data_IF_776956448091
#
_entry.id   IF_776956448091
#
_cell.length_a   1.000
_cell.length_b   1.000
_cell.length_c   1.000
_cell.angle_alpha   90.00
_cell.angle_beta   90.00
_cell.angle_gamma   90.00
#
_symmetry.space_group_name_H-M   'P 1'
#
loop_
_entity.id
_entity.type
_entity.pdbx_description
1 polymer ?
#
# COMPACT_ATOMS: atom_id res chain seq x y z
N UNK A 1 -9.71 -5.38 -15.12
CA UNK A 1 -11.31 -6.19 -14.27
C UNK A 1 -12.23 -4.89 -13.97
N UNK A 2 -12.27 -4.56 -13.36
CA UNK A 2 -13.54 -3.55 -13.13
C UNK A 2 -14.06 -3.20 -14.16
N UNK A 3 -14.02 -2.88 -15.20
CA UNK A 3 -14.76 -2.70 -16.59
C UNK A 3 -15.29 -4.05 -16.93
N UNK A 4 -15.14 -5.76 -16.62
CA UNK A 4 -15.44 -6.82 -16.53
C UNK A 4 -16.70 -6.88 -15.82
N UNK A 5 -16.31 -6.53 -14.39
CA UNK A 5 -17.45 -6.91 -13.49
C UNK A 5 -18.36 -5.79 -13.42
N UNK A 6 -17.79 -4.30 -13.84
CA UNK A 6 -19.17 -4.12 -14.56
C UNK A 6 -20.18 -4.11 -15.36
N UNK A 7 -19.84 -5.19 -16.52
CA UNK A 7 -20.41 -5.55 -17.64
C UNK A 7 -21.01 -6.52 -17.29
N UNK A 8 -20.50 -7.35 -16.26
CA UNK A 8 -21.10 -8.83 -15.90
C UNK A 8 -22.35 -8.81 -15.13
N UNK A 9 -22.29 -7.79 -14.13
CA UNK A 9 -23.50 -7.73 -13.24
C UNK A 9 -22.82 -8.25 -11.73
N UNK A 10 -21.91 -8.46 -11.34
CA UNK A 10 -21.76 -9.18 -10.39
C UNK A 10 -20.28 -8.92 -10.37
N UNK A 11 -19.70 -8.39 -8.94
CA UNK A 11 -18.36 -8.07 -8.16
C UNK A 11 -17.75 -9.27 -7.35
N UNK A 12 -19.36 -9.74 -6.12
CA UNK A 12 -18.71 -10.78 -6.01
C UNK A 12 -17.47 -11.87 -6.26
N UNK A 13 -18.00 -12.67 -7.74
CA UNK A 13 -17.08 -13.67 -7.95
C UNK A 13 -15.55 -13.51 -8.42
N UNK A 14 -15.37 -11.32 -9.04
CA UNK A 14 -14.06 -11.01 -9.10
C UNK A 14 -13.45 -10.92 -8.07
N UNK A 15 -14.06 -10.89 -6.63
CA UNK A 15 -13.29 -10.33 -5.80
C UNK A 15 -12.40 -12.09 -5.24
N UNK A 16 -13.86 -13.10 -4.80
CA UNK A 16 -13.62 -14.23 -4.77
C UNK A 16 -12.47 -14.69 -5.72
N UNK A 17 -13.09 -14.58 -6.55
CA UNK A 17 -11.62 -15.50 -7.78
C UNK A 17 -10.38 -14.53 -7.54
N UNK A 18 -10.08 -13.61 -7.59
CA UNK A 18 -9.25 -12.99 -7.23
C UNK A 18 -8.12 -13.26 -5.91
N UNK A 19 -9.01 -13.33 -4.77
CA UNK A 19 -8.80 -14.31 -3.37
C UNK A 19 -8.08 -15.08 -3.59
N UNK A 20 -8.81 -16.50 -4.57
CA UNK A 20 -8.03 -17.46 -5.09
C UNK A 20 -7.08 -17.51 -5.50
N UNK A 21 -6.93 -16.56 -6.57
CA UNK A 21 -5.62 -16.33 -7.18
C UNK A 21 -4.30 -16.07 -6.03
N UNK A 22 -5.21 -15.03 -5.41
CA UNK A 22 -3.97 -14.87 -4.43
C UNK A 22 -3.51 -15.64 -3.49
N UNK A 23 -4.75 -16.86 -3.13
CA UNK A 23 -4.01 -17.97 -2.10
C UNK A 23 -2.99 -18.93 -2.94
N UNK A 24 -3.33 -19.03 -4.21
CA UNK A 24 -2.76 -19.96 -5.04
C UNK A 24 -1.21 -19.05 -5.31
N UNK A 25 -1.32 -17.97 -5.52
CA UNK A 25 0.00 -17.76 -5.65
C UNK A 25 0.65 -17.78 -4.45
N UNK A 26 0.30 -17.21 -2.99
CA UNK A 26 0.64 -17.10 -1.85
C UNK A 26 1.88 -18.79 -1.50
N UNK A 27 0.36 -19.66 -1.62
CA UNK A 27 0.92 -20.91 -1.53
C UNK A 27 1.98 -21.66 -2.60
N UNK A 28 2.40 -21.35 -3.72
CA UNK A 28 2.99 -21.23 -4.56
C UNK A 28 4.76 -20.60 -4.25
N UNK A 29 4.30 -19.61 -3.59
CA UNK A 29 5.61 -18.93 -3.46
C UNK A 29 5.97 -19.79 -2.10
N UNK A 30 5.26 -19.88 -1.22
CA UNK A 30 6.08 -20.98 -0.09
C UNK A 30 6.68 -22.39 -0.59
N UNK A 31 5.78 -22.98 -1.38
CA UNK A 31 6.27 -23.77 -1.93
C UNK A 31 7.71 -23.97 -2.51
N UNK A 32 7.59 -22.88 -3.19
CA UNK A 32 9.09 -22.94 -4.08
C UNK A 32 10.56 -22.45 -3.04
N UNK A 33 10.01 -22.32 -1.98
CA UNK A 33 11.33 -22.22 -0.57
C UNK A 33 11.67 -23.81 -0.73
N UNK A 34 10.58 -24.56 -0.63
CA UNK A 34 11.36 -26.11 -0.26
C UNK A 34 11.79 -26.81 -1.82
N UNK A 35 11.71 -26.12 -3.00
CA UNK A 35 11.89 -26.57 -4.15
C UNK A 35 13.09 -25.90 -4.61
N UNK A 36 13.80 -24.68 -4.38
CA UNK A 36 15.19 -23.86 -4.23
C UNK A 36 16.26 -25.06 -3.53
N UNK A 37 15.65 -25.70 -2.89
CA UNK A 37 16.53 -26.52 -2.20
C UNK A 37 17.62 -27.29 -2.97
N UNK A 38 16.18 -28.33 -3.92
CA UNK A 38 16.28 -29.26 -5.20
C UNK A 38 16.63 -28.52 -6.07
N UNK A 39 16.67 -27.76 -6.80
CA UNK A 39 16.53 -26.92 -7.97
C UNK A 39 16.10 -25.22 -8.18
N UNK A 40 17.24 -24.05 -8.24
CA UNK A 40 16.75 -23.09 -8.16
C UNK A 40 15.99 -22.49 -9.69
N UNK A 41 16.21 -23.23 -11.11
CA UNK A 41 15.33 -23.01 -11.74
C UNK A 41 14.19 -22.81 -11.80
N UNK A 42 13.35 -24.48 -11.52
CA UNK A 42 12.27 -24.55 -11.30
C UNK A 42 11.53 -23.60 -9.76
N UNK A 43 12.27 -23.24 -8.50
CA UNK A 43 11.72 -21.92 -7.61
C UNK A 43 11.78 -20.80 -8.42
N UNK A 44 12.43 -20.49 -9.23
CA UNK A 44 12.40 -19.32 -9.89
C UNK A 44 11.22 -19.26 -10.64
N UNK A 45 11.02 -20.09 -11.47
CA UNK A 45 10.06 -20.62 -12.36
C UNK A 45 8.56 -20.68 -11.49
N UNK A 46 8.31 -20.81 -10.64
CA UNK A 46 7.16 -20.94 -9.51
C UNK A 46 7.27 -19.52 -8.98
N UNK A 47 8.01 -19.12 -8.42
CA UNK A 47 8.10 -17.96 -7.75
C UNK A 47 7.82 -16.64 -8.85
N UNK A 48 8.47 -16.45 -10.10
CA UNK A 48 7.79 -15.77 -10.98
C UNK A 48 5.70 -15.64 -11.21
N UNK A 49 5.46 -17.16 -11.66
CA UNK A 49 3.93 -17.47 -12.00
C UNK A 49 3.58 -16.98 -10.57
N UNK A 50 3.59 -17.42 -9.36
CA UNK A 50 3.59 -16.84 -8.03
C UNK A 50 2.74 -15.70 -7.86
N UNK A 51 3.69 -14.62 -8.13
CA UNK A 51 3.86 -13.05 -7.87
C UNK A 51 2.95 -12.86 -8.69
N UNK A 52 3.36 -13.22 -10.32
CA UNK A 52 2.32 -12.48 -11.31
C UNK A 52 1.05 -13.05 -10.87
N UNK A 53 0.70 -14.36 -10.49
CA UNK A 53 -0.85 -14.65 -10.00
C UNK A 53 -1.44 -13.88 -8.94
N UNK A 54 -0.46 -13.72 -8.15
CA UNK A 54 -0.86 -12.29 -6.81
C UNK A 54 -1.35 -11.26 -6.84
N UNK A 55 -0.42 -10.69 -8.18
CA UNK A 55 -0.37 -9.35 -8.45
C UNK A 55 -1.90 -9.35 -9.57
N UNK A 56 -2.16 -10.48 -9.84
CA UNK A 56 -3.07 -10.50 -10.62
C UNK A 56 -5.06 -10.82 -9.96
N UNK A 57 -4.77 -11.79 -9.24
CA UNK A 57 -5.61 -11.49 -8.26
C UNK A 57 -5.66 -10.11 -7.34
N UNK A 58 -4.75 -9.79 -6.79
CA UNK A 58 -4.77 -8.24 -6.11
C UNK A 58 -5.62 -7.05 -6.60
N UNK A 59 -5.47 -7.12 -8.50
CA UNK A 59 -5.92 -6.19 -9.00
C UNK A 59 -7.10 -6.97 -9.47
N UNK A 60 -7.75 -7.85 -9.33
CA UNK A 60 -9.31 -8.19 -9.17
C UNK A 60 -9.93 -8.30 -8.57
N UNK A 61 -9.21 -8.53 -6.76
CA UNK A 61 -10.12 -8.14 -5.76
C UNK A 61 -10.58 -7.12 -5.60
N UNK A 62 -9.09 -6.21 -5.88
CA UNK A 62 -9.16 -4.88 -4.57
C UNK A 62 -9.59 -3.98 -5.52
N UNK A 63 -9.91 -4.10 -6.99
CA UNK A 63 -10.68 -3.28 -7.89
C UNK A 63 -12.00 -3.55 -7.54
N UNK A 64 -12.85 -4.29 -7.53
CA UNK A 64 -13.86 -5.26 -7.39
C UNK A 64 -14.53 -4.85 -6.17
N UNK A 65 -13.21 -4.70 -5.12
CA UNK A 65 -14.17 -5.16 -4.11
C UNK A 65 -14.24 -3.35 -3.65
N UNK A 66 -13.49 -1.77 -4.16
CA UNK A 66 -13.89 -0.68 -4.15
C UNK A 66 -15.02 -0.02 -4.72
N UNK A 67 -15.41 -0.82 -6.37
CA UNK A 67 -16.30 -0.68 -6.56
C UNK A 67 -17.75 -1.02 -6.07
N UNK A 68 -17.54 -2.54 -5.58
CA UNK A 68 -18.57 -2.83 -4.64
C UNK A 68 -19.02 -2.27 -3.33
N UNK A 69 -17.49 -1.41 -2.63
CA UNK A 69 -17.86 -0.47 -1.30
C UNK A 69 -18.67 0.40 -1.86
N UNK A 70 -18.06 0.85 -2.86
CA UNK A 70 -19.12 2.18 -3.26
C UNK A 70 -20.10 2.25 -3.86
N UNK A 71 -20.83 1.48 -4.48
CA UNK A 71 -22.22 0.59 -4.73
C UNK A 71 -22.85 0.39 -3.28
N UNK A 72 -22.47 0.32 -2.42
CA UNK A 72 -23.06 -0.09 -1.02
C UNK A 72 -23.40 0.97 -0.35
N UNK A 73 -22.81 1.88 -0.08
CA UNK A 73 -22.59 3.13 0.68
C UNK A 73 -23.19 3.81 0.02
N UNK A 74 -23.47 3.95 -1.13
CA UNK A 74 -24.05 5.70 -1.34
C UNK A 74 -23.35 6.82 -1.35
N UNK A 75 -24.37 7.56 -0.67
CA UNK A 75 -23.37 8.96 0.31
C UNK A 75 -22.41 8.94 1.21
N UNK A 76 -22.62 7.69 1.73
CA UNK A 76 -21.55 7.51 2.75
C UNK A 76 -20.20 6.87 2.80
N UNK A 77 -19.66 6.83 1.33
CA UNK A 77 -18.79 6.31 0.94
C UNK A 77 -17.80 7.37 1.73
N UNK A 78 -17.49 8.51 1.55
CA UNK A 78 -16.77 8.95 2.18
C UNK A 78 -16.17 8.79 3.42
N UNK A 79 -16.94 8.09 4.16
CA UNK A 79 -16.67 6.96 5.19
C UNK A 79 -16.52 5.85 5.66
N UNK A 80 -16.97 5.44 4.61
CA UNK A 80 -16.29 3.69 4.22
C UNK A 80 -14.96 3.02 3.89
N UNK A 81 -14.30 4.15 3.01
CA UNK A 81 -13.25 3.94 3.05
C UNK A 81 -12.01 3.96 3.46
N UNK A 82 -11.81 5.54 4.60
CA UNK A 82 -11.05 5.21 5.67
C UNK A 82 -11.25 3.92 6.59
N UNK A 83 -12.31 3.70 6.45
CA UNK A 83 -12.09 1.99 7.52
C UNK A 83 -12.08 1.03 6.92
N UNK A 84 -11.97 0.82 5.48
CA UNK A 84 -11.37 -0.49 5.13
C UNK A 84 -9.89 -0.51 4.95
N UNK A 85 -9.48 1.35 4.74
CA UNK A 85 -8.23 1.10 5.11
C UNK A 85 -7.69 0.56 6.76
N UNK A 86 -7.94 1.68 7.44
CA UNK A 86 -7.90 0.67 8.75
C UNK A 86 -8.27 -0.71 9.25
N UNK A 87 -9.60 -1.39 8.45
CA UNK A 87 -9.22 -2.61 8.74
C UNK A 87 -8.20 -3.49 8.10
N UNK A 88 -7.88 -2.83 6.73
CA UNK A 88 -6.61 -3.89 6.17
C UNK A 88 -5.39 -3.70 7.14
N UNK A 89 -4.92 -2.69 7.64
CA UNK A 89 -3.96 -2.65 8.63
C UNK A 89 -3.87 -3.01 9.70
N UNK A 90 -4.91 -3.34 10.31
CA UNK A 90 -5.20 -3.97 11.63
C UNK A 90 -5.20 -5.81 11.30
N UNK A 91 -5.50 -5.81 9.91
CA UNK A 91 -5.80 -7.49 9.66
C UNK A 91 -4.53 -7.33 8.80
N UNK A 92 -3.25 -6.72 8.25
CA UNK A 92 -2.27 -6.52 8.04
C UNK A 92 -1.18 -7.06 9.90
N UNK A 93 -1.43 -6.54 10.78
CA UNK A 93 -1.02 -6.13 11.93
C UNK A 93 -1.25 -7.92 12.43
N UNK A 94 -2.42 -8.12 12.69
CA UNK A 94 -2.99 -9.47 13.51
C UNK A 94 -2.41 -10.67 12.78
N UNK A 95 -2.47 -10.72 11.47
CA UNK A 95 -2.25 -11.07 10.32
C UNK A 95 -0.23 -11.78 10.56
N UNK A 96 0.39 -11.08 10.62
CA UNK A 96 1.90 -10.86 10.71
C UNK A 96 2.17 -11.23 12.50
N UNK A 97 1.44 -11.12 13.43
CA UNK A 97 1.66 -11.47 14.71
C UNK A 97 1.10 -12.59 15.06
N UNK A 98 0.03 -13.24 14.18
CA UNK A 98 -0.53 -14.63 14.78
C UNK A 98 0.09 -15.54 13.45
N UNK A 99 0.87 -15.02 12.10
CA UNK A 99 2.00 -15.83 11.46
C UNK A 99 3.51 -16.08 12.23
N UNK A 100 3.66 -14.74 12.95
CA UNK A 100 4.96 -14.92 13.39
C UNK A 100 5.03 -15.69 14.88
N UNK A 101 3.98 -16.07 15.56
CA UNK A 101 3.94 -16.84 16.92
C UNK A 101 3.46 -18.40 16.19
N UNK A 102 3.15 -18.53 14.96
CA UNK A 102 2.39 -19.58 14.35
C UNK A 102 4.06 -20.74 13.63
N UNK A 103 5.01 -19.73 13.11
CA UNK A 103 6.00 -20.24 12.63
C UNK A 103 7.25 -20.67 13.30
N UNK A 104 7.42 -20.42 14.67
CA UNK A 104 8.13 -20.82 15.93
C UNK A 104 7.94 -22.61 15.95
N UNK A 105 9.07 -23.14 16.46
CA UNK A 105 10.56 -23.11 15.27
C UNK A 105 10.35 -23.20 13.92
N UNK A 106 11.12 -22.08 12.79
CA UNK A 106 10.77 -22.39 11.81
C UNK A 106 11.15 -23.75 11.18
N UNK A 107 10.60 -23.83 9.72
CA UNK A 107 10.64 -24.92 9.28
C UNK A 107 9.73 -24.55 7.92
N UNK A 108 10.65 -25.10 6.47
CA UNK A 108 10.24 -24.99 5.68
C UNK A 108 8.18 -25.48 5.70
N UNK A 109 8.12 -26.78 5.92
CA UNK A 109 6.95 -27.19 5.87
C UNK A 109 5.61 -26.67 6.90
N UNK A 110 6.72 -26.71 7.83
CA UNK A 110 5.36 -25.30 8.92
C UNK A 110 5.23 -24.13 7.79
N UNK A 111 5.78 -23.36 7.32
CA UNK A 111 5.84 -22.21 6.48
C UNK A 111 4.18 -22.96 5.83
N UNK A 112 4.24 -23.77 4.82
CA UNK A 112 3.52 -23.90 4.13
C UNK A 112 2.04 -24.70 4.97
N UNK A 113 2.43 -24.98 6.08
CA UNK A 113 0.78 -25.14 6.51
C UNK A 113 0.45 -23.99 7.14
N UNK A 114 1.10 -23.05 7.74
CA UNK A 114 0.79 -21.67 8.43
C UNK A 114 -0.15 -21.01 7.08
N UNK A 115 1.16 -20.73 5.70
CA UNK A 115 0.31 -20.20 4.94
C UNK A 115 -0.94 -20.47 4.35
N UNK A 116 -1.25 -21.81 4.07
CA UNK A 116 -2.38 -22.67 4.13
C UNK A 116 -3.49 -22.48 4.98
N UNK A 117 -2.84 -22.09 6.53
CA UNK A 117 -4.04 -21.79 7.10
C UNK A 117 -4.87 -20.34 7.21
N UNK A 118 -3.35 -19.61 6.85
CA UNK A 118 -3.74 -18.72 6.71
C UNK A 118 -4.78 -17.63 5.66
N UNK A 119 -4.44 -18.59 4.24
CA UNK A 119 -5.16 -18.18 3.10
C UNK A 119 -6.38 -18.56 3.58
N UNK A 120 -6.86 -20.35 3.96
CA UNK A 120 -7.79 -20.38 3.98
C UNK A 120 -8.90 -19.47 5.25
N UNK A 121 -8.27 -19.29 5.85
CA UNK A 121 -8.87 -18.19 6.93
C UNK A 121 -9.72 -17.18 6.23
N UNK A 122 -8.38 -16.16 5.45
CA UNK A 122 -8.84 -15.31 4.97
C UNK A 122 -9.79 -15.34 3.62
N UNK A 123 -9.86 -16.14 2.70
CA UNK A 123 -10.94 -16.69 1.69
C UNK A 123 -11.96 -16.90 2.68
N UNK A 124 -12.48 -17.67 3.47
CA UNK A 124 -13.67 -17.91 4.55
C UNK A 124 -14.16 -16.73 4.68
N UNK A 125 -13.10 -15.52 5.40
CA UNK A 125 -13.60 -14.34 5.75
C UNK A 125 -13.79 -13.27 4.87
N UNK A 126 -13.70 -13.48 3.34
CA UNK A 126 -13.70 -12.88 2.26
C UNK A 126 -15.84 -13.25 2.23
N UNK A 127 -15.72 -14.57 1.72
CA UNK A 127 -16.61 -15.45 1.75
C UNK A 127 -17.75 -14.82 2.41
N UNK A 128 -17.68 -14.74 4.07
CA UNK A 128 -18.40 -14.75 4.83
C UNK A 128 -19.09 -12.94 4.67
N UNK A 129 -18.07 -11.58 4.43
CA UNK A 129 -18.10 -10.62 4.38
C UNK A 129 -18.64 -10.50 2.85
N UNK A 130 -18.70 -11.05 1.85
CA UNK A 130 -19.52 -10.58 0.18
C UNK A 130 -20.93 -11.62 0.57
N UNK A 131 -20.80 -12.38 1.67
CA UNK A 131 -22.00 -13.01 1.61
C UNK A 131 -23.68 -11.96 1.70
N UNK A 132 -24.54 -12.16 0.54
CA UNK A 132 -25.49 -12.15 0.02
C UNK A 132 -25.21 -10.20 0.18
N UNK A 133 -24.41 -9.85 -0.24
CA UNK A 133 -23.94 -8.19 0.05
C UNK A 133 -24.15 -7.21 -1.58
N UNK A 134 -24.17 -7.95 -2.61
CA UNK A 134 -25.00 -7.67 -3.87
C UNK A 134 -26.15 -7.45 -3.72
N UNK A 135 -27.00 -8.62 -3.43
CA UNK A 135 -28.29 -8.52 -3.20
C UNK A 135 -29.32 -7.50 -3.02
N UNK A 136 -29.08 -6.59 -2.60
CA UNK A 136 -29.29 -5.13 -2.12
C UNK A 136 -29.01 -4.05 -2.93
N UNK A 137 -27.67 -3.96 -3.56
CA UNK A 137 -27.37 -3.30 -4.35
C UNK A 137 -28.08 -2.90 -5.38
N UNK A 138 -28.60 -1.64 -5.87
CA UNK A 138 -29.16 -1.27 -6.86
C UNK A 138 -27.81 -1.12 -7.78
N UNK A 139 -27.58 -2.38 -8.81
CA UNK A 139 -26.60 -1.77 -9.56
C UNK A 139 -26.81 -0.95 -10.62
N UNK A 140 -26.30 0.56 -10.95
CA UNK A 140 -26.62 1.47 -11.61
C UNK A 140 -26.55 0.61 -13.46
N UNK A 141 -27.10 1.14 -13.95
CA UNK A 141 -27.20 0.62 -15.23
C UNK A 141 -25.77 0.96 -15.96
N UNK A 142 -24.88 0.02 -16.81
CA UNK A 142 -23.72 0.71 -17.22
C UNK A 142 -23.97 2.08 -17.70
N UNK A 143 -23.34 3.11 -17.24
CA UNK A 143 -22.96 4.50 -18.22
C UNK A 143 -22.44 3.89 -19.28
N UNK A 144 -22.67 4.07 -20.69
CA UNK A 144 -21.92 4.52 -21.82
C UNK A 144 -20.62 5.07 -21.88
N UNK A 145 -19.76 4.02 -21.15
CA UNK A 145 -18.21 4.76 -20.87
C UNK A 145 -17.73 5.35 -22.34
N UNK A 146 -17.22 6.49 -22.36
CA UNK A 146 -16.30 6.81 -23.10
C UNK A 146 -14.73 5.23 -23.76
N UNK A 147 -14.77 5.31 -24.48
CA UNK A 147 -13.22 3.83 -24.31
C UNK A 147 -12.36 4.31 -23.45
N UNK A 148 -12.08 3.27 -22.87
CA UNK A 148 -10.34 3.53 -21.82
C UNK A 148 -9.93 4.56 -22.39
N UNK A 149 -9.30 4.06 -22.92
CA UNK A 149 -8.20 5.28 -23.88
C UNK A 149 -8.82 6.86 -24.09
N UNK A 150 -9.62 6.71 -23.96
CA UNK A 150 -10.54 8.28 -24.05
C UNK A 150 -10.57 8.78 -22.61
N UNK A 151 -10.66 7.81 -21.82
CA UNK A 151 -11.37 8.11 -20.31
C UNK A 151 -9.72 8.53 -19.94
N UNK A 152 -8.84 7.72 -19.96
CA UNK A 152 -7.16 7.73 -19.76
C UNK A 152 -6.73 9.11 -19.81
N UNK A 153 -7.21 9.70 -21.45
CA UNK A 153 -6.09 10.57 -22.04
C UNK A 153 -6.43 11.92 -21.23
N UNK A 154 -8.25 11.99 -21.24
CA UNK A 154 -8.52 13.39 -20.36
C UNK A 154 -8.64 13.33 -19.01
N UNK A 155 -8.44 12.39 -18.36
CA UNK A 155 -7.77 12.34 -16.94
C UNK A 155 -6.33 12.88 -17.05
N UNK A 156 -5.43 12.54 -17.83
CA UNK A 156 -4.05 12.77 -18.28
C UNK A 156 -3.93 14.48 -18.86
N UNK A 157 -4.99 14.58 -19.50
CA UNK A 157 -4.87 16.29 -20.01
C UNK A 157 -5.21 17.30 -18.70
N UNK A 158 -5.81 17.07 -17.51
CA UNK A 158 -5.86 17.84 -16.74
C UNK A 158 -4.98 17.62 -15.97
N UNK A 159 -4.42 19.07 -16.19
CA UNK A 159 -2.69 19.35 -15.02
C UNK A 159 -2.86 19.21 -14.05
N UNK A 160 -3.86 18.73 -13.19
CA UNK A 160 -4.17 18.59 -11.57
C UNK A 160 -4.64 17.60 -11.31
N UNK A 161 -4.66 16.53 -11.89
CA UNK A 161 -4.79 14.98 -12.15
C UNK A 161 -3.41 14.29 -12.30
N UNK A 162 -3.13 15.00 -13.36
CA UNK A 162 -1.40 14.59 -13.64
C UNK A 162 0.02 14.75 -12.75
N UNK A 163 -0.25 16.12 -11.49
CA UNK A 163 0.74 16.28 -10.86
C UNK A 163 0.32 15.74 -9.63
N UNK A 164 -1.08 15.88 -9.41
CA UNK A 164 -1.04 14.85 -8.29
C UNK A 164 -0.97 13.34 -8.44
N UNK A 165 -1.12 12.44 -9.70
CA UNK A 165 -0.56 11.39 -10.08
C UNK A 165 0.82 11.19 -9.83
N UNK A 166 1.71 12.54 -10.24
CA UNK A 166 3.15 12.68 -9.94
C UNK A 166 3.53 12.70 -8.70
N UNK A 167 2.94 13.39 -7.92
CA UNK A 167 2.86 13.06 -6.00
C UNK A 167 3.31 11.56 -5.96
N UNK A 168 1.55 10.67 -6.22
CA UNK A 168 1.42 9.20 -5.78
C UNK A 168 2.39 9.01 -6.18
N UNK A 169 2.96 8.84 -7.40
CA UNK A 169 4.13 7.98 -7.73
C UNK A 169 5.36 7.76 -6.87
N UNK A 170 5.60 9.42 -6.78
CA UNK A 170 7.06 9.56 -6.15
C UNK A 170 7.09 9.37 -5.12
N UNK A 171 5.87 9.19 -3.86
CA UNK A 171 5.70 9.10 -2.48
C UNK A 171 5.23 7.89 -2.26
N UNK A 172 4.80 7.11 -2.88
CA UNK A 172 4.63 5.30 -3.01
C UNK A 172 6.06 4.74 -3.58
N UNK A 173 6.48 5.21 -4.05
CA UNK A 173 8.05 5.14 -4.82
C UNK A 173 9.09 5.38 -3.62
N UNK A 174 9.16 6.02 -2.87
CA UNK A 174 9.68 6.85 -1.39
C UNK A 174 9.48 5.56 -0.51
N UNK A 175 7.78 5.47 -0.34
CA UNK A 175 7.57 4.38 0.95
C UNK A 175 8.04 2.92 1.22
N UNK A 176 7.92 2.00 -0.37
CA UNK A 176 8.11 0.89 -0.68
C UNK A 176 9.71 0.61 -0.63
N UNK A 177 10.62 1.82 -0.95
CA UNK A 177 12.09 1.63 -1.24
C UNK A 177 12.54 1.28 0.59
N UNK A 178 11.81 1.86 1.60
CA UNK A 178 12.65 0.94 2.68
C UNK A 178 11.67 -0.34 2.77
N UNK A 179 10.44 -0.64 2.79
CA UNK A 179 9.69 -1.56 3.11
C UNK A 179 10.51 -2.74 2.87
N UNK A 180 11.39 -2.88 2.02
CA UNK A 180 12.11 -4.29 1.46
C UNK A 180 13.43 -4.34 1.83
N UNK A 181 14.04 -2.91 2.50
CA UNK A 181 15.63 -3.26 2.68
C UNK A 181 15.71 -2.88 4.72
N UNK A 182 14.48 -2.43 5.38
CA UNK A 182 14.24 -2.07 6.44
C UNK A 182 14.82 -3.22 7.52
N UNK A 183 14.23 -4.72 7.01
CA UNK A 183 14.38 -5.81 7.94
C UNK A 183 15.73 -6.56 7.56
N UNK A 184 16.56 -6.24 6.56
CA UNK A 184 17.97 -7.24 5.96
C UNK A 184 18.89 -5.91 6.67
N UNK A 185 18.20 -4.39 6.57
CA UNK A 185 19.10 -3.48 7.08
C UNK A 185 19.34 -4.24 8.88
N UNK A 186 18.25 -4.36 9.87
CA UNK A 186 18.80 -4.39 10.93
C UNK A 186 19.00 -5.55 11.32
N UNK A 187 19.07 -7.02 10.49
CA UNK A 187 20.34 -7.79 10.44
C UNK A 187 21.66 -7.57 10.55
N UNK A 188 21.98 -6.67 9.02
CA UNK A 188 23.33 -6.47 8.36
C UNK A 188 24.28 -6.36 9.14
N UNK A 189 23.53 -4.45 9.80
CA UNK A 189 24.29 -3.77 10.30
C UNK A 189 23.91 -3.42 11.98
N UNK A 190 22.66 -4.13 12.84
CA UNK A 190 22.64 -3.75 13.62
C UNK A 190 22.99 -5.32 14.28
N UNK A 191 22.45 -6.67 13.27
CA UNK A 191 22.91 -7.68 14.25
C UNK A 191 21.77 -8.30 15.16
N UNK A 192 20.96 -8.09 14.43
CA UNK A 192 19.57 -8.35 14.93
C UNK A 192 18.83 -9.69 14.29
N UNK A 193 18.54 -11.02 15.27
CA UNK A 193 17.68 -11.45 14.39
C UNK A 193 16.72 -11.83 13.42
N UNK A 194 16.44 -12.48 13.23
CA UNK A 194 15.14 -12.28 11.92
C UNK A 194 14.18 -11.96 13.21
N UNK A 195 13.58 -12.68 13.66
CA UNK A 195 12.47 -12.52 15.31
C UNK A 195 12.72 -10.87 15.35
N UNK A 196 13.85 -10.37 15.90
CA UNK A 196 14.08 -9.22 16.49
C UNK A 196 13.97 -8.13 15.40
N UNK A 197 14.11 -8.49 14.31
CA UNK A 197 13.96 -7.45 13.32
C UNK A 197 12.40 -7.34 12.88
N UNK A 198 11.77 -8.71 12.83
CA UNK A 198 10.02 -8.31 12.08
C UNK A 198 9.85 -7.83 13.51
N UNK A 199 9.90 -7.81 14.73
CA UNK A 199 9.95 -7.20 15.80
C UNK A 199 9.55 -5.74 15.61
N UNK A 200 10.81 -5.21 15.27
CA UNK A 200 11.06 -3.86 14.99
C UNK A 200 10.04 -2.99 13.65
N UNK A 201 10.41 -4.06 12.80
CA UNK A 201 8.68 -3.85 11.77
C UNK A 201 7.62 -3.57 12.10
N UNK A 202 7.07 -4.43 12.91
CA UNK A 202 6.09 -4.63 13.47
C UNK A 202 5.98 -2.91 14.52
N UNK A 203 7.09 -2.98 15.13
CA UNK A 203 6.88 -2.00 15.55
C UNK A 203 6.93 -0.10 15.05
N UNK A 204 7.20 -0.49 14.09
CA UNK A 204 7.66 0.59 12.91
C UNK A 204 5.77 0.69 12.40
N UNK A 205 5.21 -0.07 11.97
CA UNK A 205 3.95 -0.25 11.63
C UNK A 205 2.86 -0.01 12.79
N UNK A 206 2.94 -0.19 13.97
CA UNK A 206 2.51 0.25 14.68
C UNK A 206 2.27 1.61 15.75
N UNK A 207 3.79 2.01 15.07
CA UNK A 207 4.01 3.57 14.72
C UNK A 207 3.45 4.55 13.84
N UNK A 208 2.93 3.83 12.63
CA UNK A 208 2.37 4.27 11.93
C UNK A 208 0.85 4.27 11.63
N UNK A 209 0.06 3.38 12.58
CA UNK A 209 -1.25 3.49 13.03
C UNK A 209 -1.54 4.36 14.16
N UNK A 210 -0.49 4.80 14.82
CA UNK A 210 -0.71 5.94 15.94
C UNK A 210 -0.57 7.12 15.11
N UNK A 211 0.49 7.57 14.11
CA UNK A 211 0.31 8.28 13.31
C UNK A 211 -0.93 8.60 12.84
N UNK A 212 -1.55 7.71 11.73
CA UNK A 212 -2.68 8.04 11.67
C UNK A 212 -3.90 8.20 12.60
N UNK A 213 -3.84 7.32 13.26
CA UNK A 213 -5.04 8.04 14.63
C UNK A 213 -4.98 9.24 14.85
N UNK A 214 -3.60 9.21 15.41
CA UNK A 214 -3.31 10.79 15.50
C UNK A 214 -3.73 11.59 14.62
N UNK A 215 -3.26 12.25 13.27
CA UNK A 215 -3.74 12.97 11.85
C UNK A 215 -5.39 13.01 12.35
N UNK A 216 -6.14 11.64 12.33
CA UNK A 216 -7.67 11.65 11.91
C UNK A 216 -8.31 12.09 13.58
N UNK A 217 -7.64 11.95 14.50
CA UNK A 217 -7.94 12.48 15.82
C UNK A 217 -8.12 14.05 15.77
N UNK A 218 -6.78 14.96 15.26
CA UNK A 218 -6.26 16.14 15.08
C UNK A 218 -7.13 16.56 14.27
N UNK A 219 -7.67 16.02 12.80
CA UNK A 219 -8.28 16.64 11.75
C UNK A 219 -9.58 16.84 12.43
N UNK A 220 -10.24 15.82 12.89
CA UNK A 220 -11.25 15.76 13.68
C UNK A 220 -11.54 17.16 14.63
N UNK A 221 -10.48 17.57 15.32
CA UNK A 221 -10.55 19.07 16.03
C UNK A 221 -10.05 19.65 15.32
N UNK A 222 -10.27 19.93 13.86
CA UNK A 222 -10.07 21.12 12.96
C UNK A 222 -8.69 21.31 13.07
N UNK A 223 -7.69 20.54 13.73
CA UNK A 223 -6.36 20.59 13.40
C UNK A 223 -5.30 20.12 12.63
N UNK A 224 -4.84 20.87 11.44
CA UNK A 224 -4.03 20.03 10.39
C UNK A 224 -5.42 19.98 9.29
N UNK A 225 -4.99 20.04 8.17
CA UNK A 225 -5.62 19.77 6.51
C UNK A 225 -4.82 18.36 6.00
N UNK A 226 -5.67 18.04 5.20
CA UNK A 226 -4.85 16.93 4.58
C UNK A 226 -3.43 17.22 3.95
N UNK A 227 -2.99 18.20 3.27
CA UNK A 227 -1.52 18.96 2.64
C UNK A 227 -0.76 18.90 3.93
N UNK A 228 -1.49 19.19 5.02
CA UNK A 228 -0.16 19.87 6.21
C UNK A 228 0.24 17.96 6.91
N UNK A 229 -1.01 17.12 6.69
CA UNK A 229 -0.67 15.64 7.31
C UNK A 229 0.30 15.15 6.17
N UNK A 230 0.06 15.58 4.67
CA UNK A 230 0.70 14.67 3.74
C UNK A 230 2.44 15.33 3.44
N UNK A 231 2.78 16.29 4.09
CA UNK A 231 3.59 17.12 3.88
C UNK A 231 4.99 16.99 5.33
N UNK A 232 3.91 16.96 6.48
CA UNK A 232 4.95 16.96 7.46
C UNK A 232 5.30 15.35 7.58
N UNK A 233 4.22 14.60 7.27
CA UNK A 233 4.32 13.05 7.12
C UNK A 233 5.70 12.60 6.01
N UNK A 234 5.33 12.98 5.08
CA UNK A 234 6.87 13.20 4.10
C UNK A 234 7.97 13.74 4.68
N UNK A 235 8.39 14.93 5.40
CA UNK A 235 9.40 15.34 6.10
C UNK A 235 9.60 14.41 7.32
N UNK A 236 8.92 14.30 7.93
CA UNK A 236 8.56 13.33 9.62
C UNK A 236 9.74 12.20 9.15
N UNK A 237 9.27 11.35 7.28
CA UNK A 237 9.72 9.97 7.50
C UNK A 237 11.23 9.93 6.61
N UNK A 238 11.76 11.30 6.12
CA UNK A 238 12.67 11.72 5.57
C UNK A 238 13.54 11.72 6.76
N UNK A 239 13.45 12.46 7.92
CA UNK A 239 14.40 12.39 8.65
C UNK A 239 14.67 11.33 9.83
N UNK A 240 13.71 10.27 9.65
CA UNK A 240 13.28 8.94 10.54
C UNK A 240 14.64 8.18 9.66
N UNK A 241 14.41 7.91 8.13
CA UNK A 241 15.29 7.24 7.10
C UNK A 241 16.72 8.04 7.47
N UNK A 242 17.03 9.12 7.10
CA UNK A 242 18.53 10.17 7.53
C UNK A 242 18.86 9.72 9.00
N UNK A 243 17.80 9.75 10.08
CA UNK A 243 18.94 9.11 11.31
C UNK A 243 19.47 7.63 11.09
N UNK A 244 18.36 6.62 10.51
CA UNK A 244 18.98 5.17 10.21
C UNK A 244 20.25 5.63 9.83
N UNK A 245 20.17 6.52 8.52
CA UNK A 245 21.34 6.59 7.71
C UNK A 245 22.63 6.84 8.14
N UNK A 246 22.63 7.74 9.18
CA UNK A 246 23.34 8.49 10.02
C UNK A 246 23.75 7.51 11.21
N UNK A 247 23.31 6.14 11.60
CA UNK A 247 23.33 5.40 12.38
C UNK A 247 22.52 6.40 13.80
N UNK A 248 21.85 6.76 14.38
CA UNK A 248 21.28 7.50 15.26
C UNK A 248 20.08 6.47 15.52
N UNK A 249 19.88 6.47 17.10
CA UNK A 249 19.41 5.41 18.01
C UNK A 249 18.02 4.95 17.04
N UNK A 250 18.39 3.41 16.97
CA UNK A 250 17.44 2.85 15.99
C UNK A 250 16.37 3.12 16.29
N UNK A 251 15.60 2.89 17.18
CA UNK A 251 14.13 2.95 17.84
C UNK A 251 13.80 4.21 18.07
N UNK A 252 14.52 5.20 18.06
CA UNK A 252 13.69 6.72 17.57
C UNK A 252 13.22 7.03 16.44
N UNK A 253 14.63 6.83 15.65
CA UNK A 253 14.83 7.25 14.14
C UNK A 253 13.07 6.03 13.49
N UNK A 254 13.58 4.60 13.86
CA UNK A 254 12.19 4.12 13.59
C UNK A 254 10.83 4.46 13.93
N UNK A 255 10.76 4.85 14.86
CA UNK A 255 9.22 5.33 15.72
C UNK A 255 9.07 6.12 14.72
N UNK A 256 9.90 7.85 14.49
CA UNK A 256 10.10 9.05 13.38
C UNK A 256 9.74 7.91 12.24
N UNK A 257 9.94 7.26 11.00
CA UNK A 257 9.60 6.57 10.27
C UNK A 257 8.37 6.24 10.31
N UNK A 258 7.78 5.42 11.21
CA UNK A 258 6.68 4.90 11.49
C UNK A 258 5.82 5.93 11.70
N UNK A 259 5.32 6.73 12.53
CA UNK A 259 4.56 8.05 12.38
C UNK A 259 4.72 8.66 11.39
N UNK A 260 5.66 9.60 10.83
CA UNK A 260 5.42 9.81 9.30
C UNK A 260 5.09 9.38 8.37
N UNK A 261 4.92 7.85 8.01
CA UNK A 261 4.61 6.84 7.32
C UNK A 261 2.96 7.17 7.11
N UNK A 262 2.64 7.16 8.53
CA UNK A 262 1.37 6.95 9.08
C UNK A 262 0.52 8.57 8.71
N UNK A 263 1.61 9.48 8.93
CA UNK A 263 0.48 10.99 8.95
C UNK A 263 0.40 11.12 7.37
N UNK A 264 1.33 10.37 6.30
CA UNK A 264 1.54 10.70 5.04
C UNK A 264 0.37 10.13 4.53
N UNK A 265 0.19 8.34 4.97
CA UNK A 265 -0.98 7.89 4.07
C UNK A 265 -2.30 9.02 4.38
N UNK A 266 -2.56 9.37 5.66
CA UNK A 266 -4.10 10.10 6.18
C UNK A 266 -3.99 11.28 4.62
N UNK A 267 -3.00 11.73 4.65
CA UNK A 267 -2.92 13.01 3.51
C UNK A 267 -3.05 12.92 2.04
N UNK A 268 -2.21 11.48 2.06
CA UNK A 268 -2.36 11.16 -0.15
C UNK A 268 -3.15 10.44 -0.12
N UNK A 269 -3.87 9.79 0.86
CA UNK A 269 -5.09 8.74 0.76
C UNK A 269 -6.47 10.01 0.77
N UNK A 270 -6.59 10.57 1.61
CA UNK A 270 -7.50 11.30 1.95
C UNK A 270 -7.70 12.49 0.52
N UNK A 271 -6.12 13.15 0.29
CA UNK A 271 -6.36 14.04 -0.69
C UNK A 271 -6.73 13.55 -2.69
N UNK A 272 -6.16 11.83 -2.51
CA UNK A 272 -6.84 11.31 -3.35
C UNK A 272 -8.35 10.72 -3.84
N UNK A 273 -8.47 11.08 -2.60
CA UNK A 273 -10.72 10.64 -2.33
C UNK A 273 -10.87 11.99 -2.84
N UNK A 274 -10.39 13.03 -2.00
CA UNK A 274 -11.52 14.22 -2.58
C UNK A 274 -10.90 14.75 -3.75
N UNK A 275 -10.11 14.52 -4.39
CA UNK A 275 -10.21 15.03 -6.09
C UNK A 275 -10.46 14.55 -6.59
N UNK A 276 -10.49 12.77 -6.85
CA UNK A 276 -11.42 11.99 -7.27
C UNK A 276 -12.58 12.07 -7.02
N UNK A 277 -13.44 12.55 -6.24
CA UNK A 277 -14.48 12.58 -5.66
C UNK A 277 -15.03 14.25 -6.47
N UNK A 278 -14.30 15.38 -6.63
CA UNK A 278 -14.67 16.69 -7.03
C UNK A 278 -14.80 16.17 -8.89
N UNK A 279 -14.78 15.24 -9.32
CA UNK A 279 -14.89 14.91 -10.62
C UNK A 279 -16.14 13.73 -10.90
N UNK A 280 -17.07 13.75 -10.61
CA UNK A 280 -18.07 12.75 -9.96
C UNK A 280 -18.49 11.88 -11.69
N UNK A 281 -18.20 12.42 -12.53
CA UNK A 281 -18.11 11.42 -13.84
C UNK A 281 -16.95 10.55 -14.61
N UNK A 282 -16.00 11.15 -13.52
CA UNK A 282 -14.36 10.08 -13.70
C UNK A 282 -14.04 9.98 -12.56
N UNK A 283 -14.78 9.87 -11.63
CA UNK A 283 -13.99 9.07 -9.81
C UNK A 283 -13.17 7.93 -10.21
N UNK A 284 -13.91 6.76 -10.78
CA UNK A 284 -13.89 5.75 -11.27
C UNK A 284 -12.15 5.75 -12.35
N UNK A 285 -12.14 6.15 -13.53
CA UNK A 285 -10.79 6.45 -14.53
C UNK A 285 -9.65 6.96 -13.48
N UNK A 286 -10.27 8.34 -12.52
CA UNK A 286 -9.36 8.90 -11.92
C UNK A 286 -8.36 7.66 -10.81
N UNK A 287 -9.31 7.20 -10.01
CA UNK A 287 -8.57 6.19 -9.19
C UNK A 287 -7.91 5.42 -9.55
N UNK A 288 -8.20 4.69 -10.76
CA UNK A 288 -7.35 3.88 -11.52
C UNK A 288 -6.22 4.03 -11.90
N UNK A 289 -6.25 5.39 -12.21
CA UNK A 289 -4.73 6.07 -12.92
C UNK A 289 -3.92 6.17 -11.62
N UNK A 290 -4.71 6.83 -10.10
CA UNK A 290 -3.74 6.41 -9.18
C UNK A 290 -3.23 5.59 -8.49
N UNK A 291 -4.41 4.30 -8.94
CA UNK A 291 -3.95 2.86 -8.01
C UNK A 291 -2.76 2.44 -8.90
N UNK A 292 -2.86 2.12 -10.72
CA UNK A 292 -1.69 1.98 -11.64
C UNK A 292 -0.29 2.90 -11.15
N UNK A 293 -0.27 3.97 -11.05
CA UNK A 293 0.77 5.00 -10.40
C UNK A 293 1.45 4.37 -9.39
N UNK A 294 0.87 3.80 -8.12
CA UNK A 294 1.15 3.14 -6.90
C UNK A 294 1.84 1.80 -7.07
N UNK A 295 0.61 0.93 -8.29
CA UNK A 295 1.40 -0.10 -8.53
C UNK A 295 2.98 -0.44 -9.44
N UNK A 296 2.61 0.44 -10.21
CA UNK A 296 4.39 0.66 -11.03
C UNK A 296 5.22 1.47 -9.87
N UNK A 297 4.62 2.03 -9.00
CA UNK A 297 6.21 2.76 -8.14
C UNK A 297 6.36 2.16 -6.75
N UNK A 298 5.41 0.97 -6.46
CA UNK A 298 5.58 -0.26 -5.40
C UNK A 298 6.66 -0.96 -6.63
N UNK A 299 6.20 -1.32 -7.30
CA UNK A 299 7.29 -2.72 -8.45
C UNK A 299 8.60 -2.21 -8.73
N UNK A 300 8.87 -1.03 -9.02
CA UNK A 300 9.93 0.00 -9.75
C UNK A 300 10.97 0.16 -8.16
N UNK A 301 9.89 0.53 -6.87
CA UNK A 301 10.65 0.66 -5.48
C UNK A 301 11.95 -0.47 -5.19
N UNK A 302 10.99 -1.71 -5.20
CA UNK A 302 11.92 -2.89 -4.86
C UNK A 302 13.26 -3.23 -5.68
N UNK A 303 12.83 -2.97 -7.41
CA UNK A 303 14.00 -3.35 -7.80
C UNK A 303 15.67 -1.95 -7.89
N UNK A 304 14.76 -0.81 -7.61
CA UNK A 304 15.45 0.79 -7.62
C UNK A 304 16.34 0.14 -6.07
N UNK A 305 15.69 0.01 -5.31
CA UNK A 305 15.80 -0.08 -2.88
C UNK A 305 17.15 -1.41 -3.66
N UNK A 306 17.04 -2.45 -4.03
CA UNK A 306 17.83 -3.87 -4.19
C UNK A 306 19.16 -3.49 -5.34
N UNK A 307 18.98 -2.92 -6.55
CA UNK A 307 19.69 -2.88 -7.31
C UNK A 307 20.85 -1.27 -6.53
N UNK A 308 20.15 -0.67 -6.13
CA UNK A 308 21.23 0.28 -5.50
C UNK A 308 21.85 -0.04 -4.29
N UNK A 309 21.03 -0.72 -3.50
CA UNK A 309 21.93 -1.47 -2.68
C UNK A 309 23.41 -2.68 -3.11
N UNK A 310 23.10 -3.73 -3.91
CA UNK A 310 23.88 -4.48 -4.46
C UNK A 310 24.74 -3.58 -5.06
N UNK A 311 24.99 -2.73 -6.10
CA UNK A 311 25.88 -1.77 -6.24
C UNK A 311 26.65 -0.92 -5.15
N UNK A 312 26.27 -0.62 -4.58
CA UNK A 312 26.67 0.39 -3.40
C UNK A 312 27.86 -0.64 -2.57
N UNK A 313 26.86 -1.70 -2.48
CA UNK A 313 28.53 -2.95 -1.57
C UNK A 313 29.19 -3.35 -2.27
N UNK A 314 29.42 -3.16 -3.66
CA UNK A 314 30.87 -3.52 -4.64
C UNK A 314 31.52 -2.79 -4.15
N UNK A 315 31.32 -1.62 -3.51
CA UNK A 315 32.55 -0.54 -3.08
C UNK A 315 32.56 0.60 -1.83
N UNK A 316 31.20 -0.10 -0.98
CA UNK A 316 30.88 0.58 0.15
C UNK A 316 30.49 -0.63 1.67
N UNK A 317 31.06 -0.20 2.44
CA UNK A 317 30.56 -1.41 3.69
C UNK A 317 29.01 -1.10 3.68
N UNK A 318 28.48 -2.43 4.06
CA UNK A 318 27.12 -2.64 4.50
C UNK A 318 26.18 -1.45 5.34
N UNK A 319 27.14 -0.67 6.20
CA UNK A 319 26.46 0.61 7.30
C UNK A 319 25.74 1.33 5.69
N UNK A 320 26.89 1.43 5.69
CA UNK A 320 27.17 2.52 4.28
C UNK A 320 26.67 2.93 2.96
N UNK A 321 26.62 1.36 2.12
CA UNK A 321 25.23 0.97 1.14
C UNK A 321 24.07 1.37 1.97
N UNK A 322 23.63 1.13 3.13
CA UNK A 322 21.82 1.11 3.27
C UNK A 322 21.62 2.24 3.88
N UNK A 323 22.74 3.33 4.19
CA UNK A 323 22.88 4.97 4.19
C UNK A 323 22.79 5.03 3.14
N UNK A 324 23.28 5.12 1.78
CA UNK A 324 23.06 5.26 0.67
C UNK A 324 21.38 5.17 0.00
N UNK A 325 20.93 4.12 0.19
CA UNK A 325 19.51 4.10 -0.60
C UNK A 325 18.48 4.68 0.71
N UNK A 326 18.55 4.82 1.89
CA UNK A 326 17.91 5.49 2.52
C UNK A 326 18.10 7.07 2.74
N UNK A 327 19.39 7.83 2.33
CA UNK A 327 19.20 9.00 1.65
C UNK A 327 18.60 9.03 0.54
N UNK A 328 18.39 8.30 -0.52
CA UNK A 328 17.98 8.75 -1.82
C UNK A 328 16.84 8.54 -1.20
N UNK A 329 16.46 7.61 -0.64
CA UNK A 329 14.70 7.52 0.12
C UNK A 329 14.15 8.60 0.61
N UNK A 330 14.96 9.37 1.38
CA UNK A 330 14.70 10.66 2.01
C UNK A 330 14.51 11.73 1.18
N UNK A 331 15.48 12.05 -0.02
CA UNK A 331 15.67 12.82 -1.08
C UNK A 331 14.01 12.91 -1.81
N UNK A 332 13.33 11.41 -2.21
CA UNK A 332 12.38 11.35 -2.64
C UNK A 332 11.28 11.63 -1.91
N UNK A 333 10.82 11.21 -0.65
CA UNK A 333 10.22 12.07 -0.07
C UNK A 333 10.14 13.77 0.61
N UNK A 334 11.55 14.49 0.33
CA UNK A 334 11.25 15.47 0.37
C UNK A 334 10.95 16.19 -0.70
N UNK A 335 11.45 15.16 -1.96
CA UNK A 335 10.64 15.64 -3.14
C UNK A 335 9.13 15.52 -3.21
N UNK A 336 8.45 14.10 -2.40
CA UNK A 336 7.23 14.61 -2.61
C UNK A 336 6.82 15.64 -1.64
N UNK A 337 7.50 15.84 -0.47
CA UNK A 337 6.90 16.64 0.58
C UNK A 337 6.41 18.39 -0.31
N UNK A 338 7.70 18.84 -1.31
CA UNK A 338 7.45 19.74 -2.26
C UNK A 338 6.35 19.75 -3.05
N UNK A 339 6.68 18.52 -3.78
CA UNK A 339 5.29 18.97 -5.02
C UNK A 339 3.97 18.52 -4.48
N UNK A 340 3.58 18.00 -3.15
CA UNK A 340 2.13 18.31 -2.86
C UNK A 340 2.32 19.81 -1.73
N UNK A 341 2.99 19.96 -1.44
CA UNK A 341 2.94 21.08 -0.74
C UNK A 341 2.38 22.61 -2.07
N UNK A 342 3.13 22.39 -3.25
CA UNK A 342 2.45 22.71 -4.52
C UNK A 342 1.08 22.20 -4.92
N UNK A 343 1.00 21.18 -4.95
CA UNK A 343 -0.32 20.32 -5.62
C UNK A 343 -1.38 20.85 -5.30
N UNK A 344 -1.04 20.60 -3.38
CA UNK A 344 -2.54 21.11 -2.81
C UNK A 344 -2.50 22.37 -2.08
N UNK A 345 -2.12 24.03 -3.15
CA UNK A 345 -2.22 24.99 -2.77
C UNK A 345 -3.38 25.34 -4.39
N UNK A 346 -3.92 24.68 -4.87
CA UNK A 346 -4.20 25.59 -6.24
C UNK A 346 -5.67 25.59 -5.79
N UNK A 347 -6.55 26.58 -6.29
CA UNK A 347 -7.73 26.95 -6.29
C UNK A 347 -9.33 25.73 -6.72
N UNK A 348 -8.50 24.98 -6.79
CA UNK A 348 -9.47 23.58 -7.02
C UNK A 348 -9.56 22.48 -5.59
N UNK A 349 -8.85 22.86 -4.63
CA UNK A 349 -8.45 22.42 -3.89
C UNK A 349 -9.17 22.67 -1.89
N UNK A 350 -10.49 22.52 -1.95
CA UNK A 350 -10.83 23.65 -0.93
C UNK A 350 -10.37 22.71 0.03
N UNK A 351 -9.61 23.86 1.27
CA UNK A 351 -9.05 22.98 2.74
C UNK A 351 -10.67 22.87 3.41
N UNK A 352 -11.40 21.78 2.87
CA UNK A 352 -12.56 21.17 3.36
C UNK A 352 -11.79 20.45 4.36
N UNK A 353 -11.56 21.02 5.90
CA UNK A 353 -12.11 20.26 6.88
C UNK A 353 -13.05 19.31 6.77
N UNK A 354 -12.57 18.11 7.04
CA UNK A 354 -13.43 16.94 7.64
C UNK A 354 -14.43 17.30 8.19
N UNK A 355 -15.33 17.86 7.42
CA UNK A 355 -16.68 17.66 7.82
C UNK A 355 -17.40 16.68 8.32
N UNK A 356 -17.84 16.37 9.50
CA UNK A 356 -18.37 15.24 9.48
C UNK A 356 -19.78 15.75 8.72
N UNK A 357 -20.57 14.84 8.47
CA UNK A 357 -22.13 15.06 7.43
C UNK A 357 -23.04 15.51 8.45
N UNK A 358 -23.54 16.64 7.89
CA UNK A 358 -24.65 16.57 8.27
C UNK A 358 -25.93 15.84 7.82
#
# INVERSE_FOLDING_TARGET
WGHRSDTRGGRTPFILGGMVMVGAGVLGAAWGIQIAAVSISWALTIWITSYIAIGLGIGAAGTSFLALLASVTGTRTGAAAPLAWLMLIAGAIFASIGTGIALEPYSAERLVVVVTVVVSIAFVLCVLATWRVEGGASVAPPTQDAPLMQALRSTWADPMARRFTGFVFLSILAFYLSELIFEPFAGHVHGLSPEDSTKLSGGKDGAALMGMIGAGVLSHLRLGSLRFWAVTGCVLSALGLLGLGAQLPLMPSTVALGVGNGLFVVGAVGSMMQLAAAHAKATGTRMGVFGAAQAIAAGLAGLIATGTLDLARLVLPDATAYATVFTLEAALFLAAAFVAARVMQGDGYSDATLVPGE
#
